data_IF_460310307382
#
_entry.id   IF_460310307382
#
_cell.length_a   1.000
_cell.length_b   1.000
_cell.length_c   1.000
_cell.angle_alpha   90.00
_cell.angle_beta   90.00
_cell.angle_gamma   90.00
#
_symmetry.space_group_name_H-M   'P 1'
#
loop_
_entity.id
_entity.type
_entity.pdbx_description
1 polymer ?
#
# COMPACT_ATOMS: atom_id res chain seq x y z
N UNK A 1 0.44 13.50 -19.90
CA UNK A 1 -0.09 11.55 -20.02
C UNK A 1 -1.46 11.80 -19.41
N UNK A 2 -2.05 10.56 -19.86
CA UNK A 2 -3.57 10.63 -19.12
C UNK A 2 -3.14 10.13 -17.90
N UNK A 3 -4.21 10.51 -17.25
CA UNK A 3 -4.31 9.56 -15.47
C UNK A 3 -4.60 7.96 -15.29
N UNK A 4 -5.29 7.78 -16.43
CA UNK A 4 -5.58 6.24 -16.42
C UNK A 4 -3.78 5.81 -16.71
N UNK A 5 -3.25 6.32 -17.40
CA UNK A 5 -1.52 5.60 -17.93
C UNK A 5 -0.87 5.79 -16.94
N UNK A 6 -0.81 6.55 -16.07
CA UNK A 6 -0.02 6.45 -14.31
C UNK A 6 -0.54 5.72 -13.51
N UNK A 7 -2.13 5.78 -13.25
CA UNK A 7 -2.71 4.19 -12.87
C UNK A 7 -2.38 3.00 -13.26
N UNK A 8 -2.24 2.88 -14.37
CA UNK A 8 -1.92 1.35 -15.07
C UNK A 8 -0.45 1.16 -15.08
N UNK A 9 0.30 1.72 -14.94
CA UNK A 9 2.04 1.76 -14.81
C UNK A 9 1.96 1.78 -13.16
N UNK A 10 1.59 2.14 -12.42
CA UNK A 10 1.42 1.98 -11.15
C UNK A 10 1.09 0.73 -10.97
N UNK A 11 -0.24 0.29 -11.20
CA UNK A 11 -0.63 -1.14 -11.11
C UNK A 11 0.21 -2.46 -11.43
N UNK A 12 0.50 -2.13 -12.85
CA UNK A 12 1.66 -2.96 -13.39
C UNK A 12 3.18 -2.94 -12.59
N UNK A 13 3.74 -1.92 -12.44
CA UNK A 13 4.66 -1.92 -11.33
C UNK A 13 4.38 -2.84 -9.70
N UNK A 14 3.79 -2.30 -9.32
CA UNK A 14 3.04 -3.57 -8.46
C UNK A 14 2.84 -4.60 -8.62
N UNK A 15 2.27 -5.16 -9.30
CA UNK A 15 2.09 -6.35 -9.68
C UNK A 15 3.59 -7.10 -10.00
N UNK A 16 4.59 -6.60 -10.93
CA UNK A 16 6.04 -6.90 -11.19
C UNK A 16 6.98 -7.36 -9.79
N UNK A 17 6.73 -6.29 -8.55
CA UNK A 17 7.02 -6.73 -7.51
C UNK A 17 6.46 -7.02 -6.60
N UNK A 18 5.25 -7.51 -6.94
CA UNK A 18 4.99 -8.17 -5.36
C UNK A 18 5.30 -9.55 -5.29
N UNK A 19 5.42 -10.09 -4.20
CA UNK A 19 5.95 -11.08 -3.63
C UNK A 19 5.61 -12.47 -4.35
N UNK A 20 4.27 -12.41 -4.09
CA UNK A 20 2.92 -13.44 -4.59
C UNK A 20 3.13 -14.04 -5.64
N UNK A 21 3.72 -13.37 -6.92
CA UNK A 21 4.24 -13.28 -8.23
C UNK A 21 2.78 -13.94 -9.39
N UNK A 22 3.30 -14.99 -9.83
CA UNK A 22 2.53 -15.89 -10.34
C UNK A 22 0.58 -15.87 -9.78
N UNK A 23 0.81 -15.98 -8.50
CA UNK A 23 -0.44 -16.13 -7.59
C UNK A 23 -0.83 -15.28 -7.88
N UNK A 24 -0.57 -13.78 -8.27
CA UNK A 24 -1.40 -12.87 -8.19
C UNK A 24 -2.77 -12.86 -9.48
N UNK A 25 -2.12 -13.63 -10.67
CA UNK A 25 -2.85 -14.74 -11.74
C UNK A 25 -3.83 -15.20 -10.97
N UNK A 26 -4.10 -15.90 -10.24
CA UNK A 26 -4.96 -16.42 -9.76
C UNK A 26 -5.61 -16.31 -8.79
N UNK A 27 -5.41 -15.05 -8.07
CA UNK A 27 -6.50 -14.65 -7.25
C UNK A 27 -7.35 -13.41 -8.45
N UNK A 28 -6.74 -13.12 -9.66
CA UNK A 28 -7.53 -12.16 -10.11
C UNK A 28 -8.48 -12.99 -11.25
N UNK A 29 -8.02 -14.09 -11.44
CA UNK A 29 -8.74 -15.53 -12.16
C UNK A 29 -10.34 -15.56 -10.94
N UNK A 30 -10.02 -16.05 -9.64
CA UNK A 30 -10.72 -16.57 -8.88
C UNK A 30 -11.56 -14.72 -8.56
N UNK A 31 -11.32 -13.91 -8.34
CA UNK A 31 -12.26 -12.69 -8.91
C UNK A 31 -13.18 -12.36 -9.93
N UNK A 32 -12.59 -12.94 -11.11
CA UNK A 32 -13.28 -13.13 -12.61
C UNK A 32 -14.38 -14.17 -12.60
N UNK A 33 -14.01 -15.44 -11.72
CA UNK A 33 -15.23 -16.34 -11.85
C UNK A 33 -16.32 -15.97 -10.54
N UNK A 34 -15.66 -15.23 -9.33
CA UNK A 34 -17.28 -14.50 -8.57
C UNK A 34 -18.11 -13.45 -9.33
N UNK A 35 -17.04 -12.98 -10.03
CA UNK A 35 -18.28 -11.75 -10.81
C UNK A 35 -18.72 -12.28 -11.56
N UNK A 36 -18.56 -13.89 -12.71
CA UNK A 36 -19.51 -14.36 -13.49
C UNK A 36 -20.29 -14.72 -12.58
N UNK A 37 -20.43 -15.34 -11.63
CA UNK A 37 -21.91 -15.92 -10.91
C UNK A 37 -22.46 -15.07 -10.22
N UNK A 38 -22.10 -13.83 -10.19
CA UNK A 38 -23.18 -13.07 -9.83
C UNK A 38 -24.12 -12.26 -10.67
N UNK A 39 -25.67 -12.10 -9.75
CA UNK A 39 -27.03 -11.99 -10.29
C UNK A 39 -26.47 -10.49 -11.38
N UNK A 40 -27.48 -9.69 -12.01
CA UNK A 40 -26.96 -8.82 -12.95
C UNK A 40 -27.19 -7.58 -12.29
N UNK A 41 -28.41 -7.78 -10.59
CA UNK A 41 -28.09 -6.73 -10.19
C UNK A 41 -27.52 -6.70 -8.84
N UNK A 42 -26.28 -7.50 -8.33
CA UNK A 42 -25.33 -7.78 -7.97
C UNK A 42 -23.97 -7.19 -8.37
N UNK A 43 -23.98 -7.18 -9.90
CA UNK A 43 -22.68 -7.05 -10.52
C UNK A 43 -22.46 -5.29 -11.01
N UNK A 44 -23.73 -5.15 -10.78
CA UNK A 44 -23.65 -3.27 -10.74
C UNK A 44 -23.11 -2.75 -9.71
N UNK A 45 -23.52 -3.47 -8.64
CA UNK A 45 -22.29 -3.01 -7.40
C UNK A 45 -21.12 -3.37 -7.16
N UNK A 46 -20.40 -4.49 -8.03
CA UNK A 46 -19.60 -5.53 -8.20
C UNK A 46 -18.29 -3.98 -8.53
N UNK A 47 -16.99 -3.95 -7.85
CA UNK A 47 -16.24 -3.38 -8.04
C UNK A 47 -15.01 -4.19 -8.99
N UNK A 48 -15.64 -3.79 -10.44
CA UNK A 48 -15.08 -4.58 -11.52
C UNK A 48 -13.41 -3.86 -11.19
N UNK A 49 -13.33 -2.96 -11.05
CA UNK A 49 -11.67 -2.59 -11.03
C UNK A 49 -10.94 -3.56 -10.23
N UNK A 50 -11.22 -4.72 -9.23
CA UNK A 50 -10.94 -5.89 -8.59
C UNK A 50 -10.44 -6.52 -9.80
N UNK A 51 -10.99 -7.02 -11.18
CA UNK A 51 -11.14 -8.01 -12.06
C UNK A 51 -9.68 -8.00 -12.88
N UNK A 52 -8.94 -6.56 -12.67
CA UNK A 52 -7.49 -6.20 -13.12
C UNK A 52 -6.78 -6.07 -11.85
N UNK A 53 -7.29 -5.20 -11.22
CA UNK A 53 -6.23 -4.35 -10.67
C UNK A 53 -6.86 -5.81 -8.55
N UNK A 54 -5.54 -6.28 -8.36
CA UNK A 54 -5.00 -6.53 -7.50
C UNK A 54 -5.25 -6.33 -5.51
N UNK A 55 -4.73 -4.69 -5.88
CA UNK A 55 -4.62 -3.32 -4.97
C UNK A 55 -5.84 -2.79 -4.57
N UNK A 56 -6.74 -3.00 -4.22
CA UNK A 56 -7.71 -2.54 -3.46
C UNK A 56 -7.62 -0.73 -3.08
N UNK A 57 -6.43 -1.39 -2.27
CA UNK A 57 -6.04 0.42 -1.88
C UNK A 57 -5.22 1.17 -3.02
N UNK A 58 -5.50 0.91 -3.64
CA UNK A 58 -4.52 1.96 -5.11
C UNK A 58 -6.12 2.15 -6.44
N UNK A 59 -6.17 3.62 -6.38
CA UNK A 59 -7.14 3.77 -7.29
C UNK A 59 -7.39 5.65 -7.42
N UNK A 60 -7.86 5.46 -8.56
CA UNK A 60 -8.17 6.55 -9.46
C UNK A 60 -9.84 6.88 -8.67
N UNK A 61 -9.48 7.62 -7.66
CA UNK A 61 -10.55 8.74 -6.19
C UNK A 61 -11.23 9.26 -7.22
N UNK A 62 -10.65 10.54 -8.31
CA UNK A 62 -11.77 11.39 -8.96
C UNK A 62 -10.95 12.22 -10.06
N UNK A 63 -11.91 11.63 -11.26
CA UNK A 63 -11.43 11.84 -12.77
C UNK A 63 -12.14 11.04 -13.42
N UNK A 64 -12.14 10.56 -15.06
CA UNK A 64 -12.64 9.79 -16.10
C UNK A 64 -11.87 8.95 -16.35
N UNK A 65 -10.22 9.40 -15.99
CA UNK A 65 -9.18 8.39 -16.17
C UNK A 65 -8.34 9.16 -17.53
N UNK A 66 -9.59 10.15 -18.07
CA UNK A 66 -9.04 11.04 -19.00
C UNK A 66 -8.81 12.48 -19.16
N UNK A 67 -8.45 12.65 -18.16
CA UNK A 67 -7.50 13.87 -17.86
C UNK A 67 -5.87 13.80 -18.63
N UNK A 68 -5.83 14.95 -19.17
CA UNK A 68 -4.29 15.10 -19.09
C UNK A 68 -3.09 15.89 -18.46
N UNK A 69 -2.39 14.92 -17.72
CA UNK A 69 -1.84 15.45 -16.32
C UNK A 69 -0.43 15.31 -17.10
N UNK A 70 0.46 16.61 -16.62
CA UNK A 70 1.44 17.02 -16.69
C UNK A 70 2.15 17.43 -15.52
N UNK A 71 1.12 17.96 -14.87
CA UNK A 71 1.77 18.77 -13.16
C UNK A 71 0.67 17.72 -11.99
N UNK A 72 2.02 16.96 -11.28
CA UNK A 72 0.98 16.49 -10.23
C UNK A 72 1.46 17.01 -8.85
N UNK A 73 1.18 17.38 -7.48
CA UNK A 73 1.24 17.57 -6.63
C UNK A 73 0.82 16.03 -5.58
N UNK A 74 2.17 15.57 -5.22
CA UNK A 74 2.16 13.94 -4.65
C UNK A 74 2.56 14.44 -2.54
N UNK A 75 2.16 13.41 -2.50
CA UNK A 75 2.37 13.64 -0.36
C UNK A 75 1.52 12.27 -0.15
N UNK A 76 2.08 12.01 1.07
CA UNK A 76 1.73 10.86 1.83
C UNK A 76 0.52 10.69 2.18
N UNK A 77 -0.14 11.67 3.17
CA UNK A 77 -1.32 11.75 3.44
C UNK A 77 -2.10 13.31 2.14
N UNK A 78 -2.89 13.03 1.53
CA UNK A 78 -3.93 14.05 0.63
C UNK A 78 -4.94 13.85 1.28
N UNK A 79 -5.58 15.07 2.43
CA UNK A 79 -6.39 14.99 2.88
C UNK A 79 -7.25 16.44 2.75
N UNK A 80 -8.32 16.42 2.66
CA UNK A 80 -9.02 17.87 2.25
C UNK A 80 -8.11 19.09 2.17
N UNK A 81 -7.50 19.49 3.80
CA UNK A 81 -6.14 20.55 3.80
C UNK A 81 -5.19 20.58 2.23
N UNK A 82 -4.83 19.46 2.23
CA UNK A 82 -3.57 19.11 1.11
C UNK A 82 -4.19 19.63 -0.39
N UNK A 83 -5.80 19.37 -0.33
CA UNK A 83 -6.59 19.77 -2.05
C UNK A 83 -6.77 20.96 -2.06
N UNK A 84 -7.13 21.69 -0.81
CA UNK A 84 -7.07 23.33 -0.65
C UNK A 84 -5.63 24.11 -0.91
N UNK A 85 -4.67 23.05 -0.33
CA UNK A 85 -3.58 23.82 -0.94
C UNK A 85 -2.82 23.34 -2.64
N UNK A 86 -3.33 22.64 -2.74
CA UNK A 86 -3.39 22.38 -4.44
C UNK A 86 -4.26 23.18 -5.30
N UNK A 87 -5.59 23.63 -4.59
CA UNK A 87 -6.30 24.50 -5.50
C UNK A 87 -5.90 26.03 -5.03
N UNK A 88 -5.15 26.14 -3.96
CA UNK A 88 -4.72 27.71 -3.28
C UNK A 88 -3.43 28.31 -4.25
N UNK A 89 -2.41 26.70 -4.27
CA UNK A 89 -1.01 26.91 -5.58
C UNK A 89 -1.65 26.96 -7.12
N UNK A 90 -3.11 26.31 -7.21
CA UNK A 90 -3.24 26.69 -8.82
C UNK A 90 -3.55 27.96 -8.78
N UNK A 91 -4.60 28.83 -8.17
CA UNK A 91 -4.93 30.52 -8.09
C UNK A 91 -3.18 31.08 -8.44
N UNK A 92 -2.36 30.42 -7.19
CA UNK A 92 -1.35 31.29 -7.49
C UNK A 92 -0.22 31.01 -8.79
N UNK A 93 -0.88 29.99 -9.93
CA UNK A 93 -0.24 29.75 -11.42
C UNK A 93 0.60 28.70 -11.28
N UNK A 94 0.17 27.17 -10.60
CA UNK A 94 1.62 26.55 -10.27
C UNK A 94 0.84 25.47 -11.32
N UNK A 95 -0.13 25.48 -11.56
CA UNK A 95 -1.07 24.29 -12.72
C UNK A 95 -0.64 22.88 -12.42
N UNK A 96 -1.10 22.88 -11.30
CA UNK A 96 -1.21 21.09 -10.65
C UNK A 96 -2.45 20.67 -11.25
N UNK A 97 -2.18 19.73 -11.85
CA UNK A 97 -3.48 18.74 -13.30
C UNK A 97 -3.99 18.18 -12.18
N UNK A 98 -3.38 17.42 -11.54
CA UNK A 98 -4.02 16.22 -10.69
C UNK A 98 -3.11 15.58 -9.26
N UNK A 99 -3.64 15.31 -8.24
CA UNK A 99 -2.80 15.10 -6.82
C UNK A 99 -2.87 13.14 -6.60
N UNK A 100 -1.78 12.93 -5.40
CA UNK A 100 -1.69 11.91 -5.97
C UNK A 100 -1.18 11.38 -3.96
N UNK A 101 -2.00 11.10 -3.47
CA UNK A 101 -1.74 10.48 -1.86
C UNK A 101 -1.23 8.94 -2.24
N UNK A 102 -0.17 8.65 -1.41
CA UNK A 102 0.11 7.58 -0.69
C UNK A 102 -0.64 6.71 0.03
N UNK A 103 -1.57 7.36 1.08
CA UNK A 103 -2.50 6.64 2.21
C UNK A 103 -3.34 6.32 1.25
N UNK A 104 -4.85 5.83 1.28
CA UNK A 104 -5.85 5.56 0.89
C UNK A 104 -6.59 6.45 1.03
N UNK A 105 -7.62 6.80 0.16
CA UNK A 105 -8.91 7.46 0.48
C UNK A 105 -10.03 7.33 -0.29
N UNK A 106 -10.92 7.05 0.01
CA UNK A 106 -12.28 6.91 -0.65
C UNK A 106 -12.80 5.89 -0.74
N UNK A 107 -12.68 4.79 -1.64
CA UNK A 107 -13.22 3.70 -1.59
C UNK A 107 -12.08 2.77 -1.54
N UNK A 108 -11.31 3.19 -2.14
CA UNK A 108 -9.65 2.58 -1.66
C UNK A 108 -9.42 2.70 0.07
N UNK A 109 -9.69 3.38 0.95
CA UNK A 109 -9.81 3.20 2.25
C UNK A 109 -10.76 2.54 2.55
N UNK A 110 -11.66 2.61 1.90
CA UNK A 110 -12.91 1.61 2.66
C UNK A 110 -12.53 -0.16 2.08
N UNK A 111 -12.18 -0.74 1.85
CA UNK A 111 -11.58 -1.36 1.18
C UNK A 111 -10.15 -1.87 1.55
N UNK A 112 -9.42 -1.25 2.52
CA UNK A 112 -7.92 -1.55 2.70
C UNK A 112 -7.82 -3.19 3.15
N UNK A 113 -8.61 -3.36 4.00
CA UNK A 113 -8.54 -4.39 5.02
C UNK A 113 -8.72 -5.54 4.08
N UNK A 114 -8.52 -5.32 2.40
CA UNK A 114 -8.67 -6.60 1.66
C UNK A 114 -7.02 -6.96 0.98
N UNK A 115 -6.08 -5.71 0.78
CA UNK A 115 -5.07 -6.15 0.47
C UNK A 115 -4.18 -6.86 1.72
N UNK A 116 -4.92 -6.92 3.20
CA UNK A 116 -3.98 -7.33 4.16
C UNK A 116 -3.70 -8.85 4.14
N UNK A 117 -4.57 -9.75 3.27
CA UNK A 117 -4.27 -10.69 3.09
C UNK A 117 -2.66 -11.53 2.14
N UNK A 118 -1.98 -10.70 1.95
CA UNK A 118 -0.55 -11.05 1.40
C UNK A 118 0.10 -10.98 2.87
N UNK A 119 -0.50 -10.43 4.06
CA UNK A 119 0.41 -10.77 5.12
C UNK A 119 0.31 -12.29 5.25
N UNK A 120 -0.64 -12.97 5.13
CA UNK A 120 -0.45 -14.66 5.39
C UNK A 120 0.62 -15.25 4.77
N UNK A 121 0.75 -14.57 3.08
CA UNK A 121 1.77 -15.45 2.29
C UNK A 121 3.45 -14.90 2.63
N UNK A 122 3.46 -14.03 3.24
CA UNK A 122 4.34 -13.04 3.88
C UNK A 122 4.69 -14.05 5.02
N UNK A 123 4.01 -14.12 5.97
CA UNK A 123 4.15 -14.82 7.06
C UNK A 123 4.73 -16.67 6.63
N UNK A 124 3.97 -17.23 5.55
CA UNK A 124 4.71 -18.58 5.41
C UNK A 124 6.08 -18.57 4.57
N UNK A 125 6.56 -17.09 4.15
CA UNK A 125 7.80 -16.93 3.22
C UNK A 125 9.15 -17.09 4.76
N UNK A 126 8.17 -16.55 6.09
CA UNK A 126 9.13 -16.41 7.06
C UNK A 126 8.92 -18.05 7.64
N UNK A 127 7.94 -18.75 7.27
CA UNK A 127 8.17 -20.23 7.71
C UNK A 127 7.32 -20.86 8.32
N UNK A 128 6.28 -19.53 8.47
CA UNK A 128 4.87 -20.07 9.06
C UNK A 128 4.05 -20.75 8.57
N UNK A 129 3.36 -22.15 8.92
CA UNK A 129 2.40 -22.71 8.16
C UNK A 129 1.07 -21.45 7.71
N UNK A 130 0.92 -21.79 6.50
CA UNK A 130 -0.11 -21.11 5.78
C UNK A 130 -1.52 -20.39 6.42
N UNK A 131 -2.66 -21.93 6.98
CA UNK A 131 -3.22 -22.07 7.93
C UNK A 131 -3.27 -21.26 9.13
N UNK A 132 -2.24 -21.31 9.56
CA UNK A 132 -1.80 -20.40 10.90
C UNK A 132 -1.77 -18.97 10.30
N UNK A 133 -1.15 -18.62 9.47
CA UNK A 133 -0.94 -17.04 8.97
C UNK A 133 -2.49 -16.62 8.63
N UNK A 134 -3.41 -17.53 7.87
CA UNK A 134 -4.71 -17.23 7.48
C UNK A 134 -5.74 -16.78 8.67
N UNK A 135 -5.49 -17.55 9.34
CA UNK A 135 -6.13 -17.62 10.92
C UNK A 135 -5.69 -16.54 11.62
N UNK A 136 -4.79 -16.01 12.07
CA UNK A 136 -4.06 -14.95 12.45
C UNK A 136 -4.44 -13.68 12.00
N UNK A 137 -4.70 -13.64 10.17
CA UNK A 137 -4.53 -12.77 9.69
C UNK A 137 -6.32 -12.32 9.37
N UNK A 138 -7.29 -13.34 9.77
CA UNK A 138 -8.47 -13.00 9.33
C UNK A 138 -8.90 -11.98 10.82
N UNK A 139 -8.59 -12.42 12.31
CA UNK A 139 -9.23 -11.88 13.13
C UNK A 139 -8.45 -10.51 12.93
N UNK A 140 -7.17 -10.11 12.57
CA UNK A 140 -6.69 -8.19 12.36
C UNK A 140 -7.77 -8.16 11.13
N UNK A 141 -7.69 -8.58 10.27
CA UNK A 141 -8.34 -8.19 9.25
C UNK A 141 -10.00 -7.47 9.24
N UNK A 142 -10.35 -8.23 10.35
CA UNK A 142 -11.88 -8.28 10.65
C UNK A 142 -11.99 -6.80 11.83
N UNK A 143 -10.67 -6.63 12.50
CA UNK A 143 -10.56 -5.96 13.32
C UNK A 143 -10.56 -4.06 12.70
N UNK A 144 -9.25 -4.20 11.65
CA UNK A 144 -9.16 -3.19 11.09
C UNK A 144 -10.41 -2.79 10.08
N UNK A 145 -11.69 -4.29 9.47
CA UNK A 145 -12.84 -3.63 8.83
C UNK A 145 -13.44 -2.79 9.63
N UNK A 146 -13.27 -3.17 11.04
CA UNK A 146 -14.81 -2.53 11.94
C UNK A 146 -14.19 -1.36 12.35
N UNK A 147 -12.85 -0.97 12.24
CA UNK A 147 -12.24 0.48 12.98
C UNK A 147 -12.57 1.22 11.66
N UNK A 148 -12.51 1.16 10.41
CA UNK A 148 -12.16 1.69 9.24
C UNK A 148 -14.13 2.04 8.47
N UNK A 149 -14.85 0.89 8.89
CA UNK A 149 -16.41 0.79 8.61
C UNK A 149 -17.05 2.26 8.87
N UNK A 150 -17.37 2.92 10.11
CA UNK A 150 -17.89 4.39 10.56
C UNK A 150 -17.23 5.69 9.63
N UNK A 151 -16.22 5.41 9.52
CA UNK A 151 -15.06 6.54 9.19
C UNK A 151 -15.94 7.15 7.97
N UNK A 152 -15.28 8.61 7.56
CA UNK A 152 -16.02 9.48 6.94
C UNK A 152 -15.18 9.43 5.22
N UNK A 153 -14.59 8.05 4.99
CA UNK A 153 -14.09 7.67 3.40
C UNK A 153 -14.26 8.68 2.33
N UNK A 154 -15.32 9.28 2.16
CA UNK A 154 -15.28 10.09 1.24
C UNK A 154 -14.65 11.69 1.72
N UNK A 155 -14.37 12.32 2.42
CA UNK A 155 -14.50 13.38 2.87
C UNK A 155 -13.28 14.28 1.68
N UNK A 156 -12.31 13.65 1.59
CA UNK A 156 -11.13 14.36 1.14
C UNK A 156 -11.33 14.29 -0.68
N UNK A 157 -12.15 12.98 -0.86
CA UNK A 157 -12.50 12.55 -2.99
C UNK A 157 -13.84 13.91 -2.84
N UNK A 158 -14.57 14.15 -2.11
CA UNK A 158 -15.58 14.98 -2.44
C UNK A 158 -14.97 16.54 -2.56
N UNK A 159 -13.86 16.75 -1.24
CA UNK A 159 -12.96 18.29 -1.55
C UNK A 159 -12.72 18.39 -2.84
N UNK A 160 -12.23 17.03 -3.53
CA UNK A 160 -11.76 17.14 -4.89
C UNK A 160 -12.43 17.44 -5.77
N UNK A 161 -13.86 16.43 -5.73
CA UNK A 161 -14.77 16.63 -6.85
C UNK A 161 -14.83 17.98 -6.79
N UNK A 162 -15.33 18.47 -5.57
CA UNK A 162 -15.94 20.01 -5.74
C UNK A 162 -14.96 21.30 -6.68
N UNK A 163 -13.58 20.93 -6.54
CA UNK A 163 -12.96 21.89 -6.76
C UNK A 163 -12.26 21.01 -8.45
N UNK A 164 -12.66 20.77 -9.06
CA UNK A 164 -12.90 19.95 -10.18
C UNK A 164 -11.26 19.21 -10.28
N UNK A 165 -10.66 18.70 -8.69
CA UNK A 165 -9.46 18.04 -8.98
C UNK A 165 -9.35 16.82 -9.12
N UNK A 166 -8.38 16.51 -10.10
CA UNK A 166 -8.28 14.81 -10.62
C UNK A 166 -7.40 14.29 -9.25
N UNK A 167 -7.97 13.20 -8.68
CA UNK A 167 -7.46 12.63 -7.62
C UNK A 167 -7.03 11.24 -7.51
N UNK A 168 -5.73 10.53 -7.37
CA UNK A 168 -5.44 9.11 -7.35
C UNK A 168 -4.70 8.91 -6.04
N UNK A 169 -5.02 7.47 -5.79
CA UNK A 169 -3.76 7.04 -4.22
C UNK A 169 -3.23 5.79 -5.23
N UNK A 170 -1.90 5.70 -4.47
CA UNK A 170 -1.01 4.37 -4.88
C UNK A 170 -0.77 4.05 -3.62
N UNK A 171 -0.65 2.54 -2.86
CA UNK A 171 -0.54 2.18 -1.64
C UNK A 171 0.19 0.96 -2.15
N UNK A 172 -0.11 -0.17 -2.03
CA UNK A 172 0.44 -1.77 -2.11
C UNK A 172 1.72 -1.41 -3.39
N UNK A 173 1.17 -1.27 -4.96
CA UNK A 173 2.54 -1.15 -5.83
C UNK A 173 3.88 -0.65 -4.76
N UNK A 174 3.36 0.85 -4.43
CA UNK A 174 4.39 1.52 -3.86
C UNK A 174 5.41 1.33 -2.84
N UNK A 175 4.34 0.24 -1.59
CA UNK A 175 5.06 -0.86 -0.58
C UNK A 175 5.60 -1.85 -1.15
N UNK A 176 5.42 -2.55 -1.84
CA UNK A 176 5.67 -3.43 -2.69
C UNK A 176 7.07 -3.05 -3.29
N UNK A 177 7.66 -1.77 -4.09
CA UNK A 177 8.81 -1.59 -4.47
C UNK A 177 9.63 -1.50 -3.54
N UNK A 178 9.26 -1.02 -2.00
CA UNK A 178 9.94 -0.47 -1.01
C UNK A 178 10.23 -1.90 -0.42
N UNK A 179 9.62 -3.03 -0.17
CA UNK A 179 9.68 -4.11 0.40
C UNK A 179 10.90 -4.99 -0.77
N UNK A 180 10.45 -4.93 -2.23
CA UNK A 180 11.96 -5.42 -3.30
C UNK A 180 13.22 -5.12 -2.96
N UNK A 181 12.98 -3.43 -2.67
CA UNK A 181 14.21 -2.50 -2.64
C UNK A 181 14.72 -2.90 -1.34
N UNK A 182 14.28 -3.08 -0.02
CA UNK A 182 14.97 -3.66 0.81
C UNK A 182 15.56 -5.21 0.81
N UNK A 183 14.60 -5.99 0.56
CA UNK A 183 14.96 -7.15 0.04
C UNK A 183 16.41 -7.62 -0.64
N UNK A 184 16.62 -7.06 -1.75
CA UNK A 184 17.50 -6.95 -2.08
C UNK A 184 19.06 -6.03 -1.29
N UNK A 185 18.75 -5.35 -0.71
CA UNK A 185 19.77 -4.27 0.29
C UNK A 185 20.03 -5.73 1.51
N UNK A 186 19.53 -6.77 1.58
CA UNK A 186 19.87 -7.86 2.85
C UNK A 186 19.98 -9.12 1.96
N UNK A 187 20.18 -9.26 0.76
CA UNK A 187 20.25 -10.51 -0.04
C UNK A 187 21.63 -10.77 0.26
N UNK A 188 21.70 -11.72 0.54
CA UNK A 188 23.39 -12.66 0.37
C UNK A 188 24.22 -12.18 2.02
N UNK A 189 23.68 -11.02 2.71
CA UNK A 189 24.24 -10.91 4.47
C UNK A 189 24.02 -12.14 4.92
N UNK A 190 25.49 -12.54 5.53
CA UNK A 190 24.94 -13.71 5.93
C UNK A 190 25.67 -13.30 7.78
N UNK A 191 25.49 -13.47 8.92
CA UNK A 191 25.91 -13.18 9.70
C UNK A 191 25.94 -11.79 10.61
N UNK A 192 25.14 -10.94 10.14
CA UNK A 192 24.50 -9.68 10.86
C UNK A 192 24.39 -9.63 12.24
N UNK A 193 24.43 -8.14 12.98
CA UNK A 193 24.05 -8.07 14.26
C UNK A 193 23.05 -6.78 13.57
N UNK A 194 22.62 -6.58 14.85
CA UNK A 194 21.30 -5.88 14.92
C UNK A 194 21.75 -4.05 14.58
N UNK A 195 22.93 -4.34 14.86
CA UNK A 195 23.87 -2.85 14.59
C UNK A 195 24.01 -2.58 13.30
N UNK A 196 24.73 -3.86 12.68
CA UNK A 196 24.72 -4.06 11.36
C UNK A 196 23.98 -3.98 10.23
N UNK A 197 22.41 -4.18 10.96
CA UNK A 197 21.19 -3.80 9.74
C UNK A 197 21.23 -1.86 9.98
N UNK A 198 21.45 -1.88 10.95
CA UNK A 198 20.72 -0.29 11.30
C UNK A 198 21.93 0.57 10.66
N UNK A 199 23.03 -0.01 10.64
CA UNK A 199 24.41 1.02 9.76
C UNK A 199 23.67 0.74 8.00
N UNK A 200 22.93 -0.18 7.59
CA UNK A 200 22.44 -0.85 6.28
C UNK A 200 21.43 0.28 5.84
N UNK A 201 20.39 0.09 6.59
CA UNK A 201 19.46 1.10 6.79
C UNK A 201 20.29 2.62 6.70
N UNK A 202 20.85 2.80 7.64
CA UNK A 202 21.21 4.31 7.47
C UNK A 202 22.07 4.49 6.64
N UNK A 203 22.78 3.86 5.41
CA UNK A 203 23.25 4.03 4.26
C UNK A 203 22.35 4.66 2.99
N UNK A 204 20.73 4.31 3.32
CA UNK A 204 19.93 4.65 2.57
C UNK A 204 19.38 6.16 2.86
N UNK A 205 19.42 6.88 1.27
CA UNK A 205 19.13 8.90 1.98
C UNK A 205 18.15 8.61 2.67
N UNK A 206 16.97 8.09 2.34
CA UNK A 206 15.51 8.50 2.52
C UNK A 206 15.63 7.73 4.72
N UNK A 207 16.33 7.33 5.04
CA UNK A 207 16.51 6.56 6.44
C UNK A 207 17.69 7.91 7.26
N UNK A 208 18.58 8.22 6.40
CA UNK A 208 19.76 9.17 6.75
C UNK A 208 18.64 10.56 7.27
N UNK A 209 18.05 10.99 6.03
CA UNK A 209 17.19 12.29 5.83
C UNK A 209 16.41 11.71 7.38
N UNK A 210 15.16 10.46 7.54
CA UNK A 210 14.82 10.23 8.43
C UNK A 210 15.59 10.60 9.78
N UNK A 211 16.82 9.80 9.84
CA UNK A 211 17.02 10.07 11.50
C UNK A 211 17.57 12.29 11.53
N UNK A 212 18.09 12.20 10.40
CA UNK A 212 17.87 14.00 11.13
C UNK A 212 16.67 14.95 11.54
N UNK A 213 15.51 13.97 11.08
CA UNK A 213 13.87 14.46 11.29
C UNK A 213 13.51 13.86 12.78
N UNK A 214 15.13 12.99 13.41
CA UNK A 214 14.25 11.95 14.02
C UNK A 214 13.53 11.13 14.25
N UNK A 215 13.21 10.75 13.07
CA UNK A 215 12.34 9.30 12.86
C UNK A 215 13.06 8.15 11.81
N UNK A 216 14.10 7.95 11.83
CA UNK A 216 15.01 7.04 11.22
C UNK A 216 14.52 5.86 12.04
N UNK A 217 15.57 4.69 11.39
CA UNK A 217 15.37 3.16 11.57
C UNK A 217 15.50 3.04 13.36
N UNK A 218 15.27 2.40 14.37
CA UNK A 218 15.84 2.09 15.44
C UNK A 218 15.20 0.53 16.08
N UNK A 219 16.17 0.17 16.95
CA UNK A 219 15.99 -1.12 17.21
C UNK A 219 14.88 -1.27 18.51
N UNK A 220 13.38 -1.36 18.50
CA UNK A 220 12.48 -1.48 19.32
C UNK A 220 12.66 -2.57 20.51
N UNK A 221 13.25 -4.03 19.89
CA UNK A 221 13.17 -5.29 20.85
C UNK A 221 15.11 -5.50 20.32
N UNK A 222 15.76 -6.03 21.70
CA UNK A 222 16.83 -6.65 21.62
C UNK A 222 18.21 -5.11 21.96
N UNK A 223 19.11 -5.78 21.30
CA UNK A 223 20.58 -5.13 21.71
C UNK A 223 21.22 -5.28 20.45
N UNK A 224 22.03 -3.88 20.21
CA UNK A 224 23.13 -4.05 18.85
C UNK A 224 24.05 -5.28 18.54
N UNK A 225 24.28 -5.81 19.48
CA UNK A 225 25.95 -6.47 19.81
C UNK A 225 24.94 -8.27 19.17
N UNK A 226 23.60 -8.18 19.21
CA UNK A 226 23.18 -9.74 19.06
C UNK A 226 23.18 -9.98 17.67
N UNK A 227 23.31 -11.20 17.30
CA UNK A 227 22.53 -11.44 15.90
C UNK A 227 21.48 -11.15 15.46
N UNK A 228 21.29 -10.74 14.03
CA UNK A 228 20.16 -10.48 13.33
C UNK A 228 19.27 -11.92 12.89
N UNK A 229 19.78 -12.92 12.28
CA UNK A 229 19.37 -14.04 12.18
C UNK A 229 19.00 -14.10 10.79
N UNK A 230 17.71 -14.42 10.53
CA UNK A 230 17.20 -14.65 9.50
C UNK A 230 16.14 -12.98 9.59
N UNK A 231 16.91 -12.42 8.54
CA UNK A 231 16.03 -11.43 8.40
C UNK A 231 14.67 -11.16 7.11
N UNK A 232 13.57 -11.00 8.23
CA UNK A 232 12.20 -10.71 7.42
C UNK A 232 11.70 -9.40 7.26
N UNK A 233 11.38 -8.89 6.04
CA UNK A 233 11.01 -7.38 5.59
C UNK A 233 9.42 -7.32 5.62
N UNK A 234 8.93 -6.45 6.27
CA UNK A 234 7.33 -6.34 6.07
C UNK A 234 7.02 -4.40 5.83
N UNK A 235 7.14 -4.30 4.40
CA UNK A 235 6.54 -3.00 4.30
C UNK A 235 5.35 -3.14 3.39
N UNK A 236 5.12 -3.75 2.91
CA UNK A 236 3.82 -3.96 2.39
C UNK A 236 2.33 -4.49 3.15
N UNK A 237 1.77 -4.93 2.85
CA UNK A 237 0.18 -5.28 3.22
C UNK A 237 -0.89 -4.41 3.78
N UNK A 238 -0.82 -3.24 3.30
CA UNK A 238 -2.12 -2.54 3.71
C UNK A 238 -2.00 -1.78 5.49
N UNK A 239 -1.40 -2.70 6.50
CA UNK A 239 -1.34 -1.97 7.51
C UNK A 239 -0.66 -2.66 8.82
N UNK A 240 -0.25 -2.63 9.70
CA UNK A 240 0.23 -3.38 10.56
C UNK A 240 -0.75 -4.89 11.02
N UNK A 241 -0.35 -5.76 10.94
CA UNK A 241 -0.35 -7.16 11.30
C UNK A 241 -0.52 -7.60 12.35
N UNK A 242 -1.07 -8.55 13.07
CA UNK A 242 -1.02 -9.49 14.03
C UNK A 242 -0.13 -9.11 14.92
N UNK A 243 0.36 -8.30 16.12
CA UNK A 243 1.09 -8.98 17.10
C UNK A 243 1.30 -9.83 17.35
N UNK A 244 0.46 -11.26 17.16
CA UNK A 244 0.80 -12.51 17.63
C UNK A 244 1.41 -13.11 16.37
N UNK A 245 1.49 -12.27 15.28
CA UNK A 245 2.42 -12.72 14.25
C UNK A 245 3.84 -13.34 14.65
N UNK A 246 4.28 -12.35 15.33
CA UNK A 246 5.86 -12.36 15.56
C UNK A 246 6.38 -13.73 16.71
N UNK A 247 5.61 -14.06 17.65
CA UNK A 247 5.18 -14.95 18.75
C UNK A 247 5.06 -16.30 17.43
N UNK A 248 4.78 -16.70 16.39
CA UNK A 248 4.86 -17.53 15.27
C UNK A 248 6.33 -17.59 14.30
N UNK A 249 6.61 -16.70 14.25
CA UNK A 249 7.69 -16.47 13.11
C UNK A 249 9.02 -16.41 14.49
N UNK A 250 9.31 -16.67 15.64
CA UNK A 250 10.38 -16.92 16.61
C UNK A 250 10.93 -18.49 16.81
#
# INVERSE_FOLDING_TARGET
>A
MKLRQIYELAVEIGKRNDMRGDYLLKILEEKQREFEKLLEEEKMLFDQETLHNPYSDTRILVGTGEEEVKTIMCGIDIETPEILLADRLNQKGQKIDAVLSHHPEGIAYAALHDVMHVQADMMEEAGVPINIGEALMAERISEVRRTTMPQNHQRAVDAARLLDMPFMCVHSPADNLVDQFLRRQFKGEEQLTLEDVLEILNEIPEYKKARELKAGPRIILGDKKRRAGKIFIKMTGGTSGSEKAYEKMA
#
